data_IF_249439460866
#
_entry.id   IF_249439460866
#
_cell.length_a   1.000
_cell.length_b   1.000
_cell.length_c   1.000
_cell.angle_alpha   90.00
_cell.angle_beta   90.00
_cell.angle_gamma   90.00
#
_symmetry.space_group_name_H-M   'P 1'
#
loop_
_entity.id
_entity.type
_entity.pdbx_description
1 polymer ?
#
# COMPACT_ATOMS: atom_id res chain seq x y z
N UNK A 1 4.41 -9.82 -24.81
CA UNK A 1 3.33 -9.78 -24.24
C UNK A 1 3.41 -9.92 -22.90
N UNK A 2 2.55 -8.86 -22.01
CA UNK A 2 3.45 -9.67 -20.94
C UNK A 2 1.85 -10.44 -20.07
N UNK A 3 1.87 -11.66 -19.88
CA UNK A 3 1.27 -12.71 -19.81
C UNK A 3 0.30 -12.58 -18.14
N UNK A 4 0.91 -12.02 -17.50
CA UNK A 4 0.64 -11.82 -15.89
C UNK A 4 0.31 -10.28 -15.58
N UNK A 5 -0.88 -9.99 -15.08
CA UNK A 5 -1.40 -8.50 -14.02
C UNK A 5 -1.99 -9.16 -13.09
N UNK A 6 -1.58 -8.83 -11.81
CA UNK A 6 -1.97 -8.50 -10.47
C UNK A 6 -2.38 -7.38 -10.14
N UNK A 7 -3.91 -7.43 -9.75
CA UNK A 7 -4.31 -5.86 -9.37
C UNK A 7 -5.22 -6.00 -8.13
N UNK A 8 -5.38 -4.86 -7.80
CA UNK A 8 -6.59 -4.65 -6.78
C UNK A 8 -7.29 -3.82 -6.14
N UNK A 9 -8.03 -3.04 -5.62
CA UNK A 9 -8.57 -1.83 -5.47
C UNK A 9 -8.14 -1.31 -3.81
N UNK A 10 -7.98 0.08 -3.62
CA UNK A 10 -8.10 0.79 -2.44
C UNK A 10 -9.38 0.35 -1.59
N UNK A 11 -9.63 -0.10 -0.16
CA UNK A 11 -10.38 -0.67 0.35
C UNK A 11 -11.28 0.29 0.97
N UNK A 12 -10.01 1.46 2.32
CA UNK A 12 -9.61 2.18 3.12
C UNK A 12 -8.78 3.54 2.68
N UNK A 13 -8.80 4.77 3.02
CA UNK A 13 -8.13 5.74 3.13
C UNK A 13 -8.17 6.11 5.05
N UNK A 14 -7.19 5.84 5.74
CA UNK A 14 -6.31 6.55 6.68
C UNK A 14 -5.52 8.02 6.68
N UNK A 15 -5.17 8.79 7.95
CA UNK A 15 -4.21 9.15 7.91
C UNK A 15 -3.35 8.65 9.41
N UNK A 16 -1.99 9.23 8.89
CA UNK A 16 -0.87 8.66 10.32
C UNK A 16 -0.34 10.08 10.28
N UNK A 17 -0.19 10.97 11.77
CA UNK A 17 0.44 11.99 12.49
C UNK A 17 1.36 11.45 12.05
N UNK A 18 2.46 12.50 11.79
CA UNK A 18 4.02 12.43 12.25
C UNK A 18 3.98 12.01 13.53
N UNK A 19 5.32 11.46 14.39
CA UNK A 19 5.83 10.69 15.69
C UNK A 19 4.53 9.59 16.05
N UNK A 20 3.75 8.68 14.72
CA UNK A 20 2.66 7.74 15.13
C UNK A 20 3.44 6.57 14.19
N UNK A 21 2.94 5.60 14.70
CA UNK A 21 3.34 4.09 14.08
C UNK A 21 2.74 3.35 13.10
N UNK A 22 2.42 3.23 11.69
CA UNK A 22 1.71 2.98 11.03
C UNK A 22 1.18 1.36 11.12
N UNK A 23 0.52 0.22 11.13
CA UNK A 23 0.34 -0.90 11.08
C UNK A 23 0.44 -1.78 12.55
N UNK A 24 0.12 -3.03 12.87
CA UNK A 24 0.53 -3.79 13.53
C UNK A 24 1.79 -3.69 14.52
N UNK A 25 1.78 -3.34 15.86
CA UNK A 25 3.05 -3.14 16.30
C UNK A 25 3.87 -1.37 15.76
N UNK A 26 5.25 -0.99 16.91
CA UNK A 26 5.95 -0.27 16.26
C UNK A 26 6.71 -0.56 14.61
N UNK A 27 6.16 -1.13 13.80
CA UNK A 27 6.49 -1.67 12.32
C UNK A 27 6.78 -0.44 11.64
N UNK A 28 6.37 1.55 11.77
CA UNK A 28 6.88 2.08 10.83
C UNK A 28 6.57 3.17 11.53
N UNK A 29 7.79 4.26 11.59
CA UNK A 29 6.92 5.12 12.16
C UNK A 29 7.05 5.98 11.10
N UNK A 30 5.88 7.09 11.31
CA UNK A 30 5.57 8.25 10.52
C UNK A 30 6.52 9.27 10.79
N UNK A 31 7.34 10.08 9.83
CA UNK A 31 8.23 10.92 10.21
C UNK A 31 7.78 11.95 9.71
N UNK A 32 6.90 12.15 8.84
CA UNK A 32 5.89 13.55 8.38
C UNK A 32 3.99 12.83 8.60
N UNK A 33 3.28 13.71 8.19
CA UNK A 33 1.91 13.33 8.16
C UNK A 33 1.85 12.59 6.73
N UNK A 34 1.52 11.43 6.82
CA UNK A 34 0.79 10.34 5.59
C UNK A 34 -0.90 10.25 5.52
N UNK A 35 -0.68 10.45 4.23
CA UNK A 35 -1.94 9.24 3.74
C UNK A 35 -2.00 8.17 3.55
N UNK A 36 -2.13 7.37 4.18
CA UNK A 36 -2.15 5.94 3.56
C UNK A 36 -3.44 4.89 2.82
N UNK A 37 -3.24 4.34 2.25
CA UNK A 37 -4.71 3.45 1.62
C UNK A 37 -4.23 1.75 2.47
N UNK A 38 -5.21 1.55 2.54
CA UNK A 38 -5.62 -0.18 2.64
C UNK A 38 -5.82 -1.22 1.31
N UNK A 39 -4.82 -1.38 0.95
CA UNK A 39 -5.29 -2.94 0.12
C UNK A 39 -5.74 -4.47 1.06
N UNK A 40 -6.53 -4.82 0.13
CA UNK A 40 -6.86 -6.53 0.54
C UNK A 40 -6.27 -7.33 -0.35
N UNK A 41 -4.81 -7.44 -0.27
CA UNK A 41 -3.96 -8.10 -0.57
C UNK A 41 -3.08 -7.86 0.47
N UNK A 42 -2.80 -9.44 0.79
CA UNK A 42 -1.34 -9.62 1.61
C UNK A 42 -0.82 -10.85 1.56
N UNK A 43 0.29 -11.57 2.47
CA UNK A 43 0.66 -12.86 2.45
C UNK A 43 -0.17 -14.26 1.85
N UNK A 44 -1.28 -14.08 1.96
CA UNK A 44 -2.28 -15.07 1.78
C UNK A 44 -2.91 -15.49 0.86
N UNK A 45 -2.53 -13.90 0.11
CA UNK A 45 -3.06 -13.41 -1.55
C UNK A 45 -1.51 -14.07 -2.35
N UNK A 46 -0.40 -14.26 -1.86
CA UNK A 46 0.79 -14.20 -2.40
C UNK A 46 1.87 -13.16 -2.59
N UNK A 47 1.43 -12.00 -1.23
CA UNK A 47 2.40 -10.74 -1.36
C UNK A 47 3.37 -11.23 -0.36
N UNK A 48 4.48 -11.17 -0.85
CA UNK A 48 5.46 -12.18 0.33
C UNK A 48 5.56 -10.93 1.28
N UNK A 49 5.69 -11.57 2.64
CA UNK A 49 5.66 -10.95 3.72
C UNK A 49 7.31 -10.05 4.37
N UNK A 50 8.21 -10.47 3.39
CA UNK A 50 9.56 -9.86 2.96
C UNK A 50 9.58 -8.74 2.92
N UNK A 51 8.46 -8.00 1.74
CA UNK A 51 8.25 -6.73 1.38
C UNK A 51 7.63 -5.56 2.33
N UNK A 52 7.19 -6.19 3.68
CA UNK A 52 7.34 -5.09 4.75
C UNK A 52 8.48 -4.14 4.55
N UNK A 53 7.30 -3.01 4.15
CA UNK A 53 8.61 -1.54 4.51
C UNK A 53 9.27 -0.94 2.84
N UNK A 54 9.50 -2.02 1.91
CA UNK A 54 10.55 -2.31 0.75
C UNK A 54 9.17 -2.47 -0.23
N UNK A 55 8.30 -3.21 -0.70
CA UNK A 55 7.18 -3.21 -1.20
C UNK A 55 6.90 -1.95 -2.04
N UNK A 56 6.54 -2.11 -3.23
CA UNK A 56 5.73 -0.60 -4.22
C UNK A 56 4.71 -1.00 -4.96
N UNK A 57 4.03 -0.36 -5.09
CA UNK A 57 2.47 -0.66 -6.26
C UNK A 57 2.46 0.50 -7.02
N UNK A 58 1.31 0.33 -8.26
CA UNK A 58 1.33 1.66 -8.89
C UNK A 58 -0.15 2.00 -8.61
N UNK A 59 -0.42 3.22 -8.21
CA UNK A 59 -1.67 4.40 -8.11
C UNK A 59 -2.01 4.60 -8.66
N UNK A 60 -3.10 5.39 -9.92
CA UNK A 60 -2.53 6.20 -10.25
C UNK A 60 -1.97 6.80 -11.32
N UNK A 61 -0.63 5.75 -11.75
CA UNK A 61 0.41 5.99 -12.39
C UNK A 61 1.97 6.12 -12.02
N UNK A 62 1.56 5.96 -10.52
CA UNK A 62 2.48 6.55 -9.63
C UNK A 62 2.81 5.70 -8.36
N UNK A 63 4.30 5.54 -8.26
CA UNK A 63 4.58 4.49 -7.28
C UNK A 63 4.03 4.65 -6.02
N UNK A 64 3.22 3.84 -4.92
CA UNK A 64 3.22 3.78 -3.58
C UNK A 64 3.77 2.77 -3.05
N UNK A 65 4.77 3.51 -2.20
CA UNK A 65 5.09 2.21 -1.35
C UNK A 65 4.58 1.73 -0.05
N UNK A 66 5.01 0.39 0.19
CA UNK A 66 4.10 -0.01 1.05
C UNK A 66 4.66 0.07 2.56
N UNK A 67 4.13 0.45 3.65
CA UNK A 67 4.42 1.16 4.56
C UNK A 67 3.74 -0.26 6.11
N UNK A 68 4.46 -0.38 6.76
CA UNK A 68 4.49 -1.25 8.33
C UNK A 68 4.52 -2.50 7.17
N UNK A 69 4.13 -3.42 8.14
CA UNK A 69 4.30 -5.00 7.95
C UNK A 69 2.82 -5.34 7.08
N UNK A 70 3.72 -6.39 6.10
CA UNK A 70 2.35 -7.27 5.10
C UNK A 70 1.57 -8.07 5.84
N UNK A 71 0.03 -7.36 6.26
CA UNK A 71 -0.57 -8.78 6.85
C UNK A 71 -1.04 -9.79 6.47
N UNK A 72 -1.73 -10.62 6.58
CA UNK A 72 -2.29 -11.74 6.09
C UNK A 72 -3.58 -11.38 4.90
N UNK A 73 -3.86 -10.52 5.39
CA UNK A 73 -5.30 -9.98 4.28
C UNK A 73 -5.23 -8.82 3.28
N UNK A 74 -4.09 -8.05 4.12
CA UNK A 74 -3.93 -6.92 3.63
C UNK A 74 -2.54 -6.49 3.72
N UNK A 75 -2.40 -5.08 2.86
CA UNK A 75 -1.09 -3.94 2.73
C UNK A 75 -1.40 -2.88 3.05
N UNK A 76 -0.86 -2.25 3.92
CA UNK A 76 -1.02 -0.48 3.67
C UNK A 76 -0.13 0.35 2.52
N UNK A 77 -0.15 1.23 2.03
CA UNK A 77 0.51 2.05 0.97
C UNK A 77 0.56 3.21 1.50
N UNK A 78 1.32 3.93 1.21
CA UNK A 78 1.69 5.52 1.23
C UNK A 78 1.12 6.51 -0.27
N UNK A 79 0.09 6.95 -0.22
CA UNK A 79 -0.50 8.02 -0.81
C UNK A 79 -0.08 9.01 -0.83
N UNK A 80 0.74 9.88 -0.27
CA UNK A 80 0.33 11.15 0.67
C UNK A 80 1.21 11.99 -0.62
N UNK A 81 1.80 11.51 -1.39
CA UNK A 81 2.08 12.23 -2.79
C UNK A 81 1.48 12.39 -4.13
N UNK A 82 0.09 11.86 -3.73
CA UNK A 82 -0.51 11.75 -4.84
C UNK A 82 -1.84 11.80 -4.96
N UNK A 83 -2.37 12.65 -5.75
CA UNK A 83 -3.32 13.61 -5.69
C UNK A 83 -4.52 12.68 -6.31
N UNK A 84 -5.83 13.05 -5.63
CA UNK A 84 -7.13 12.48 -5.88
C UNK A 84 -7.00 11.56 -5.91
N UNK A 85 -6.50 10.21 -5.10
CA UNK A 85 -6.76 9.13 -4.71
C UNK A 85 -8.18 8.99 -4.09
N UNK A 86 -8.61 7.46 -4.22
CA UNK A 86 -10.29 7.81 -3.60
C UNK A 86 -10.09 6.41 -3.38
N UNK A 87 -11.01 5.39 -2.26
CA UNK A 87 -11.81 4.33 -2.35
C UNK A 87 -12.09 3.69 -3.33
N UNK A 88 -11.69 2.59 -4.24
CA UNK A 88 -11.94 1.83 -5.33
C UNK A 88 -10.93 1.85 -6.38
N UNK A 89 -9.93 3.29 -5.77
CA UNK A 89 -8.93 3.05 -7.20
C UNK A 89 -8.23 1.66 -7.43
N UNK A 90 -8.20 1.94 -9.05
CA UNK A 90 -6.94 0.27 -9.08
C UNK A 90 -5.25 0.41 -8.66
N UNK A 91 -5.02 -0.43 -7.67
CA UNK A 91 -3.57 -0.42 -7.32
C UNK A 91 -2.74 -1.72 -8.45
N UNK A 92 -2.28 -1.57 -8.82
CA UNK A 92 -1.43 -2.55 -9.79
C UNK A 92 -0.22 -2.88 -9.16
N UNK A 93 -0.12 -4.30 -8.91
CA UNK A 93 0.98 -4.81 -7.96
C UNK A 93 2.29 -5.55 -9.10
N UNK A 94 1.39 -6.09 -10.20
CA UNK A 94 2.20 -6.34 -10.82
C UNK A 94 1.47 -6.20 -12.45
N UNK A 95 2.61 -5.82 -13.13
CA UNK A 95 2.29 -4.93 -14.71
C UNK A 95 2.05 -3.74 -14.93
N UNK A 96 1.26 -3.04 -15.79
CA UNK A 96 1.40 -1.43 -16.03
C UNK A 96 0.04 -0.88 -15.88
N UNK A 97 0.00 0.20 -15.46
CA UNK A 97 -1.33 1.29 -15.33
C UNK A 97 -1.36 2.15 -16.31
#
# INVERSE_FOLDING_TARGET
HRVIRWRSRIMSLTTAQQGNFVGYGTAFFAQEDLRLAVVPVGYAYGYARSLSNSGQVLVRGQLAPVRGIVNMNCITIDVTGIEGVEKGDEVVLIGTQ
#
